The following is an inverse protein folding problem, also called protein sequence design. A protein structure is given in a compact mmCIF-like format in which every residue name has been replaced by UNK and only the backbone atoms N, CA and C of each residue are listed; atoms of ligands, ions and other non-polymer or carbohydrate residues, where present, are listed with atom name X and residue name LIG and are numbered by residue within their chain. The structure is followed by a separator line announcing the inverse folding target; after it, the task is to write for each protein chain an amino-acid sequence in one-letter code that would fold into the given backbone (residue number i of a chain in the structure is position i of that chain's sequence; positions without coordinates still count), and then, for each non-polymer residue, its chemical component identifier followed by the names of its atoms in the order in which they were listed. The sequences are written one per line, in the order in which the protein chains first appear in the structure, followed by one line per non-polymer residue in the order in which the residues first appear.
data_IF_563567487391
#
_entry.id   IF_563567487391
#
_cell.length_a   1.000
_cell.length_b   1.000
_cell.length_c   1.000
_cell.angle_alpha   90.00
_cell.angle_beta   90.00
_cell.angle_gamma   90.00
#
_symmetry.space_group_name_H-M   'P 1'
#
loop_
_entity.id
_entity.type
_entity.pdbx_description
1 polymer ?
#
# COMPACT_ATOMS: atom_id res chain seq x y z
N UNK A 1 -4.64 -9.72 -17.49
CA UNK A 1 -3.31 -8.74 -16.96
C UNK A 1 -3.07 -10.48 -16.14
N UNK A 2 -1.51 -10.27 -16.71
CA UNK A 2 -1.01 -11.82 -15.94
C UNK A 2 -0.12 -11.09 -15.28
N UNK A 3 -0.19 -11.62 -13.96
CA UNK A 3 0.75 -11.19 -12.87
C UNK A 3 1.93 -12.58 -12.79
N UNK A 4 2.67 -12.16 -12.50
CA UNK A 4 4.58 -12.81 -12.72
C UNK A 4 4.48 -12.60 -10.66
N UNK A 5 4.18 -13.87 -9.92
CA UNK A 5 5.29 -13.54 -9.16
C UNK A 5 6.60 -14.86 -8.80
N UNK A 6 7.31 -14.07 -8.34
CA UNK A 6 8.75 -14.33 -8.56
C UNK A 6 9.20 -14.86 -6.80
N UNK A 7 9.39 -16.26 -6.66
CA UNK A 7 9.76 -16.67 -4.76
C UNK A 7 10.82 -17.75 -4.97
N UNK A 8 11.82 -17.37 -4.68
CA UNK A 8 13.03 -18.09 -4.22
C UNK A 8 13.50 -18.75 -5.65
N UNK A 9 13.12 -18.41 -6.68
CA UNK A 9 13.87 -18.95 -7.82
C UNK A 9 12.79 -18.72 -8.84
N UNK A 10 11.29 -19.53 -8.04
CA UNK A 10 10.40 -20.04 -9.01
C UNK A 10 9.58 -19.03 -9.67
N UNK A 11 9.00 -18.95 -10.86
CA UNK A 11 8.32 -18.13 -11.23
C UNK A 11 6.49 -18.79 -11.45
N UNK A 12 5.65 -18.37 -10.53
CA UNK A 12 4.10 -18.30 -11.07
C UNK A 12 3.72 -17.33 -11.44
N UNK A 13 2.71 -17.95 -12.50
CA UNK A 13 2.03 -16.97 -13.48
C UNK A 13 1.05 -16.86 -12.90
N UNK A 14 -0.37 -16.14 -12.37
CA UNK A 14 -1.47 -15.51 -11.82
C UNK A 14 -2.16 -15.10 -13.01
N UNK A 15 -2.97 -15.33 -14.00
CA UNK A 15 -4.34 -14.48 -15.06
C UNK A 15 -5.43 -13.67 -13.94
N UNK A 16 -5.29 -12.29 -13.72
CA UNK A 16 -5.59 -11.07 -13.06
C UNK A 16 -6.66 -11.19 -14.12
N UNK A 17 -7.46 -11.53 -13.96
CA UNK A 17 -8.89 -10.97 -14.45
C UNK A 17 -9.75 -9.79 -13.73
N UNK A 18 -10.48 -10.27 -13.03
CA UNK A 18 -11.27 -9.36 -11.70
C UNK A 18 -10.82 -10.21 -10.34
N UNK A 19 -11.19 -9.18 -9.10
CA UNK A 19 -11.15 -9.59 -7.78
C UNK A 19 -12.48 -10.10 -7.30
N UNK A 20 -13.56 -9.67 -8.20
CA UNK A 20 -14.90 -10.72 -8.14
C UNK A 20 -14.87 -11.62 -9.72
N UNK A 21 -14.79 -13.24 -9.06
CA UNK A 21 -15.04 -13.80 -10.27
C UNK A 21 -16.48 -14.31 -10.71
N UNK A 22 -17.09 -13.94 -9.56
CA UNK A 22 -18.78 -14.42 -10.20
C UNK A 22 -19.62 -13.43 -9.25
N UNK A 23 -20.60 -13.11 -9.96
CA UNK A 23 -21.93 -11.98 -8.93
C UNK A 23 -23.15 -12.93 -9.48
N UNK A 24 -23.60 -13.56 -8.29
CA UNK A 24 -25.14 -14.17 -8.54
C UNK A 24 -26.07 -13.24 -7.99
N UNK A 25 -27.65 -13.00 -8.51
CA UNK A 25 -28.44 -12.29 -8.37
C UNK A 25 -29.62 -13.22 -8.20
N UNK A 26 -30.01 -13.59 -7.28
CA UNK A 26 -31.24 -14.44 -7.14
C UNK A 26 -32.40 -13.80 -6.54
N UNK A 27 -33.47 -14.14 -7.00
CA UNK A 27 -34.79 -13.91 -6.37
C UNK A 27 -35.69 -12.51 -7.08
N UNK A 28 -36.96 -13.09 -7.19
CA UNK A 28 -37.77 -12.31 -7.97
C UNK A 28 -38.10 -11.02 -7.33
N UNK A 29 -37.91 -10.17 -6.20
CA UNK A 29 -38.28 -9.14 -5.69
C UNK A 29 -37.00 -8.35 -5.26
N UNK A 30 -36.89 -6.71 -4.99
CA UNK A 30 -35.96 -6.07 -4.45
C UNK A 30 -35.80 -6.35 -2.67
N UNK A 31 -36.90 -6.67 -2.52
CA UNK A 31 -36.51 -6.80 -0.95
C UNK A 31 -36.08 -8.78 -0.41
N UNK A 32 -36.05 -9.69 -1.58
CA UNK A 32 -35.69 -11.23 -1.28
C UNK A 32 -34.43 -11.31 -2.32
N UNK A 33 -33.36 -10.61 -2.77
CA UNK A 33 -32.51 -10.58 -3.64
C UNK A 33 -31.43 -11.22 -2.35
N UNK A 34 -31.39 -12.21 -2.92
CA UNK A 34 -29.44 -13.05 -2.55
C UNK A 34 -28.79 -12.75 -3.37
N UNK A 35 -27.88 -11.72 -2.94
CA UNK A 35 -26.45 -11.41 -3.46
C UNK A 35 -25.43 -12.56 -3.04
N UNK A 36 -25.05 -13.63 -4.06
CA UNK A 36 -23.82 -14.63 -3.70
C UNK A 36 -22.92 -13.54 -4.83
N UNK A 37 -21.78 -13.46 -4.19
CA UNK A 37 -19.92 -12.94 -4.52
C UNK A 37 -19.20 -13.76 -4.51
N UNK A 38 -18.23 -14.64 -5.35
CA UNK A 38 -16.97 -15.80 -5.47
C UNK A 38 -15.92 -14.39 -6.03
N UNK A 39 -15.05 -14.34 -4.86
CA UNK A 39 -14.01 -13.84 -4.89
C UNK A 39 -13.04 -14.66 -5.86
N UNK A 40 -12.15 -14.05 -6.18
CA UNK A 40 -10.97 -15.04 -7.08
C UNK A 40 -10.29 -15.54 -6.04
N UNK A 41 -10.12 -16.95 -6.85
CA UNK A 41 -8.81 -18.17 -6.01
C UNK A 41 -7.21 -17.25 -5.46
N UNK A 42 -7.32 -16.46 -6.29
CA UNK A 42 -5.86 -15.51 -6.30
C UNK A 42 -5.74 -14.67 -5.30
N UNK A 43 -6.68 -13.93 -5.29
CA UNK A 43 -7.41 -13.07 -3.81
C UNK A 43 -7.25 -13.50 -2.85
N UNK A 44 -7.66 -14.78 -2.25
CA UNK A 44 -7.53 -15.59 -1.86
C UNK A 44 -6.56 -15.96 -0.56
N UNK A 45 -5.69 -16.82 -2.03
CA UNK A 45 -4.47 -16.92 -1.88
C UNK A 45 -3.47 -15.61 -1.07
N UNK A 46 -3.42 -15.05 -1.56
CA UNK A 46 -3.04 -13.62 -1.03
C UNK A 46 -3.44 -12.93 0.04
N UNK A 47 -4.31 -13.03 0.38
CA UNK A 47 -4.85 -12.95 2.07
C UNK A 47 -4.48 -14.10 2.98
N UNK A 48 -4.39 -15.35 2.21
CA UNK A 48 -3.98 -16.57 3.43
C UNK A 48 -2.47 -16.13 3.49
N UNK A 49 -1.83 -16.13 2.11
CA UNK A 49 -0.62 -15.71 2.50
C UNK A 49 -0.03 -13.96 3.49
N UNK A 50 -0.91 -13.08 3.81
CA UNK A 50 -0.68 -12.22 4.14
C UNK A 50 0.22 -11.21 3.33
N UNK A 51 -0.10 -11.49 1.86
CA UNK A 51 0.89 -10.61 1.18
C UNK A 51 0.19 -9.32 0.71
N UNK A 52 -0.89 -8.96 1.05
CA UNK A 52 -1.43 -7.96 1.48
C UNK A 52 -1.73 -6.83 1.76
N UNK A 53 -1.23 -5.46 1.00
CA UNK A 53 -0.91 -4.41 1.98
C UNK A 53 -2.40 -3.59 3.04
N UNK A 54 -2.84 -3.25 4.16
CA UNK A 54 -3.76 -3.00 4.63
C UNK A 54 -3.25 -1.58 4.56
N UNK A 55 -4.67 -0.62 3.94
CA UNK A 55 -4.39 0.50 4.20
C UNK A 55 -5.68 1.02 5.19
N UNK A 56 -5.31 1.82 5.97
CA UNK A 56 -6.60 2.74 6.68
C UNK A 56 -7.24 3.47 5.43
N UNK A 57 -8.51 3.30 4.97
CA UNK A 57 -9.02 4.26 4.05
C UNK A 57 -8.88 5.55 4.67
N UNK A 58 -9.68 5.74 5.77
CA UNK A 58 -10.30 7.02 6.86
C UNK A 58 -9.19 7.70 6.37
N UNK A 59 -7.30 7.12 7.11
CA UNK A 59 -6.68 8.28 7.19
C UNK A 59 -5.94 8.71 5.52
N UNK A 60 -6.26 7.41 4.62
CA UNK A 60 -6.39 7.96 3.37
C UNK A 60 -6.72 9.02 2.91
N UNK A 61 -8.20 9.30 3.28
CA UNK A 61 -8.67 10.24 2.61
C UNK A 61 -8.48 11.31 3.21
N UNK A 62 -7.72 11.72 4.35
CA UNK A 62 -6.97 13.04 5.07
C UNK A 62 -6.41 13.25 4.62
N UNK A 63 -5.54 12.41 3.69
CA UNK A 63 -4.09 12.88 2.81
C UNK A 63 -4.10 13.80 1.65
N UNK A 64 -4.09 14.81 1.22
CA UNK A 64 -5.02 15.69 -0.01
C UNK A 64 -3.90 15.64 -0.97
N UNK A 65 -2.23 15.66 -0.92
CA UNK A 65 -1.27 15.44 -2.04
C UNK A 65 -1.27 13.92 -2.72
N UNK A 66 -1.33 13.92 -3.87
CA UNK A 66 -1.26 12.99 -4.91
C UNK A 66 0.03 12.00 -4.19
N UNK A 67 1.19 13.10 -4.27
CA UNK A 67 2.74 12.18 -3.56
C UNK A 67 2.44 11.71 -2.33
N UNK A 68 1.84 12.50 -1.65
CA UNK A 68 1.89 11.97 0.09
C UNK A 68 0.92 10.58 -0.13
N UNK A 69 -0.12 10.25 -0.97
CA UNK A 69 -0.90 9.53 -0.85
C UNK A 69 -0.60 8.18 -1.55
N UNK A 70 0.62 8.44 -2.48
CA UNK A 70 1.58 7.69 -2.35
C UNK A 70 2.60 7.04 -1.84
N UNK A 71 3.23 7.98 -1.05
CA UNK A 71 4.24 7.92 -0.15
C UNK A 71 3.67 6.83 1.20
N UNK A 72 1.88 6.99 1.51
CA UNK A 72 1.08 6.56 2.50
C UNK A 72 1.10 4.96 2.08
N UNK A 73 0.68 4.89 0.82
CA UNK A 73 0.78 2.98 0.45
C UNK A 73 2.17 2.45 0.44
N UNK A 74 3.05 3.23 0.00
CA UNK A 74 4.57 2.49 0.35
C UNK A 74 4.80 2.34 1.61
N UNK A 75 4.88 2.97 2.66
CA UNK A 75 5.07 3.09 3.50
C UNK A 75 4.19 2.13 4.25
N UNK A 76 2.88 1.80 3.58
CA UNK A 76 2.55 0.31 4.04
C UNK A 76 2.46 -0.67 3.75
N UNK A 77 2.90 -1.14 2.45
CA UNK A 77 3.43 -2.00 1.96
C UNK A 77 4.76 -2.59 2.43
N UNK A 78 5.25 -1.73 3.01
CA UNK A 78 6.93 -1.77 3.56
C UNK A 78 6.95 -2.11 5.21
N UNK A 79 5.88 -2.63 5.96
CA UNK A 79 5.36 -2.80 6.88
C UNK A 79 6.24 -3.12 8.05
N UNK A 80 7.34 -4.09 7.72
CA UNK A 80 7.81 -4.49 8.63
C UNK A 80 9.15 -4.01 9.04
N UNK A 81 9.59 -3.16 8.22
CA UNK A 81 10.39 -2.35 8.58
C UNK A 81 10.12 -0.83 8.82
N UNK A 82 9.66 -0.40 9.33
CA UNK A 82 9.74 1.19 10.48
C UNK A 82 10.75 2.28 9.48
N UNK A 83 11.79 1.96 9.42
CA UNK A 83 12.14 3.00 8.65
C UNK A 83 12.79 2.33 7.40
N UNK A 84 12.66 3.30 6.30
CA UNK A 84 13.28 3.59 4.91
C UNK A 84 13.84 4.50 4.79
N UNK A 85 15.16 3.80 4.35
CA UNK A 85 16.27 4.86 4.12
C UNK A 85 16.77 4.42 2.18
N UNK A 86 16.73 5.74 1.74
CA UNK A 86 16.75 5.06 0.21
C UNK A 86 17.21 6.52 -0.49
N UNK A 87 18.09 6.14 -1.78
CA UNK A 87 18.30 7.05 -2.83
C UNK A 87 17.23 8.56 -3.47
N UNK A 88 16.26 9.27 -3.46
CA UNK A 88 15.14 9.90 -3.97
C UNK A 88 14.93 9.31 -5.11
N UNK A 89 15.97 9.39 -6.10
CA UNK A 89 14.92 8.45 -7.19
C UNK A 89 14.50 7.26 -7.53
N UNK A 90 14.96 6.21 -6.42
CA UNK A 90 14.77 5.14 -6.18
C UNK A 90 13.26 5.15 -5.52
N UNK A 91 12.77 6.24 -4.52
CA UNK A 91 11.87 6.52 -3.78
C UNK A 91 10.91 7.19 -5.08
N UNK A 92 11.15 8.49 -6.02
CA UNK A 92 10.39 8.81 -6.91
C UNK A 92 10.06 7.58 -7.86
N UNK A 93 10.69 6.66 -8.34
CA UNK A 93 10.39 5.36 -9.30
C UNK A 93 9.08 4.56 -8.17
N UNK A 94 9.56 4.41 -6.98
CA UNK A 94 8.81 3.18 -6.13
C UNK A 94 7.29 4.29 -6.19
N UNK A 95 7.17 5.46 -5.92
CA UNK A 95 5.92 6.23 -5.34
C UNK A 95 5.43 6.48 -6.78
N UNK A 96 5.47 6.04 -8.67
CA UNK A 96 5.12 6.40 -10.07
C UNK A 96 5.39 7.86 -10.44
N UNK A 97 6.68 8.60 -9.76
CA UNK A 97 6.98 9.90 -10.49
C UNK A 97 7.17 10.31 -11.79
N UNK A 98 7.37 11.34 -12.18
CA UNK A 98 7.62 11.63 -13.54
C UNK A 98 9.37 11.51 -13.57
N UNK A 99 10.28 10.58 -13.63
CA UNK A 99 11.52 11.07 -13.41
C UNK A 99 12.22 11.90 -14.79
N UNK A 100 11.78 12.60 -15.48
CA UNK A 100 12.01 13.36 -16.66
C UNK A 100 11.71 15.08 -16.00
N UNK A 101 10.86 14.85 -14.88
CA UNK A 101 11.02 16.25 -13.67
C UNK A 101 12.20 16.52 -13.50
N UNK A 102 12.61 18.30 -13.08
CA UNK A 102 13.46 18.39 -12.63
C UNK A 102 14.05 18.30 -11.12
N UNK A 103 15.18 17.62 -10.88
CA UNK A 103 15.45 17.07 -9.88
C UNK A 103 14.88 18.01 -8.50
N UNK A 104 14.86 19.06 -8.60
CA UNK A 104 14.49 20.21 -7.86
C UNK A 104 12.95 20.46 -7.41
N UNK A 105 12.21 19.91 -8.14
CA UNK A 105 10.75 19.96 -8.25
C UNK A 105 10.33 18.50 -7.33
N UNK A 106 11.06 17.44 -8.01
CA UNK A 106 11.03 16.09 -7.05
C UNK A 106 11.30 16.38 -5.97
N UNK A 107 12.28 17.39 -5.35
CA UNK A 107 12.51 17.46 -3.85
C UNK A 107 11.84 17.97 -2.73
N UNK A 108 11.16 18.75 -4.23
CA UNK A 108 9.79 19.81 -3.70
C UNK A 108 8.82 19.27 -2.76
N UNK A 109 8.20 18.60 -4.27
CA UNK A 109 7.14 17.32 -4.30
C UNK A 109 7.83 16.38 -2.51
N UNK A 110 8.56 15.58 -2.94
CA UNK A 110 8.60 14.89 -1.71
C UNK A 110 8.83 15.22 -0.26
N UNK A 111 9.42 16.80 -0.03
CA UNK A 111 9.46 17.53 1.09
C UNK A 111 7.94 17.82 2.01
N UNK A 112 7.13 18.27 0.64
CA UNK A 112 5.94 18.43 1.15
C UNK A 112 5.09 17.25 1.20
N UNK A 113 5.01 16.19 0.69
CA UNK A 113 4.63 14.86 1.22
C UNK A 113 5.14 14.20 2.52
N UNK A 114 6.50 14.70 2.83
CA UNK A 114 7.27 13.95 4.30
C UNK A 114 6.41 15.24 5.30
N UNK A 115 6.31 16.35 5.41
CA UNK A 115 5.83 17.14 5.50
C UNK A 115 4.14 17.01 5.75
N UNK A 116 2.96 16.76 5.08
CA UNK A 116 1.90 16.34 5.24
C UNK A 116 1.82 15.01 5.99
N UNK A 117 2.39 13.97 5.97
CA UNK A 117 2.32 12.96 6.74
C UNK A 117 3.09 12.92 7.63
N UNK A 118 3.80 13.63 8.23
CA UNK A 118 4.20 13.99 9.30
C UNK A 118 3.04 14.65 10.40
N UNK A 119 2.24 15.83 9.23
CA UNK A 119 1.06 16.18 10.32
C UNK A 119 -0.04 15.22 10.54
N UNK A 120 -0.32 14.14 9.79
CA UNK A 120 -1.20 13.12 10.18
C UNK A 120 -0.78 12.00 10.14
N UNK A 121 0.42 11.78 11.61
CA UNK A 121 1.25 11.16 12.52
C UNK A 121 1.26 10.06 11.77
N UNK A 122 0.96 9.73 10.12
CA UNK A 122 1.91 8.60 9.52
C UNK A 122 3.66 8.51 9.36
N UNK A 123 4.32 9.62 9.19
CA UNK A 123 5.70 9.47 9.97
C UNK A 123 5.83 10.55 10.86
N UNK A 124 7.29 9.97 11.85
CA UNK A 124 7.82 11.23 12.69
C UNK A 124 8.18 12.39 12.18
N UNK A 125 8.08 13.43 13.32
CA UNK A 125 8.61 14.68 12.18
C UNK A 125 10.63 14.60 12.14
N UNK A 126 11.22 13.21 12.37
CA UNK A 126 12.49 12.91 12.23
C UNK A 126 12.46 12.78 10.54
N UNK A 127 11.48 12.39 9.94
CA UNK A 127 11.26 11.73 8.14
C UNK A 127 12.14 13.33 7.47
N UNK A 128 13.26 12.95 6.54
CA UNK A 128 13.52 13.92 5.78
C UNK A 128 14.08 13.39 4.83
N UNK A 129 14.29 14.90 4.37
CA UNK A 129 15.50 14.70 2.69
C UNK A 129 16.61 15.23 2.78
N UNK A 130 17.74 14.92 2.56
CA UNK A 130 18.85 15.18 2.99
C UNK A 130 19.42 15.99 1.89
N UNK A 131 20.56 17.00 2.31
CA UNK A 131 21.42 17.65 1.31
C UNK A 131 21.51 16.60 0.49
N UNK A 132 22.19 15.65 0.53
CA UNK A 132 22.72 14.43 -0.35
C UNK A 132 21.53 13.83 -1.24
N UNK A 133 20.12 13.91 -1.30
CA UNK A 133 19.16 13.30 -2.02
C UNK A 133 19.31 11.90 -1.12
N UNK A 134 19.32 11.37 -0.36
CA UNK A 134 18.66 10.77 0.85
C UNK A 134 17.50 10.68 1.57
N UNK A 135 16.73 9.98 1.28
CA UNK A 135 15.53 10.19 1.97
C UNK A 135 14.97 9.24 3.11
N UNK A 136 15.13 9.43 4.06
CA UNK A 136 14.95 9.04 5.91
C UNK A 136 13.24 8.87 5.87
N UNK A 137 12.42 7.75 6.30
CA UNK A 137 11.27 7.79 6.72
C UNK A 137 10.83 6.97 7.50
N UNK A 138 11.21 7.49 9.19
CA UNK A 138 10.88 6.83 10.13
C UNK A 138 9.02 7.11 10.26
N UNK A 139 8.54 5.29 10.70
CA UNK A 139 6.82 5.45 10.53
C UNK A 139 6.84 5.50 12.43
N UNK A 140 5.54 6.55 12.14
CA UNK A 140 5.06 6.00 13.89
C UNK A 140 4.50 5.29 13.74
N UNK A 141 4.53 4.85 15.20
CA UNK A 141 3.80 3.33 16.03
C UNK A 141 2.78 3.26 15.68
N UNK A 142 1.67 4.19 15.98
CA UNK A 142 0.71 4.15 15.34
C UNK A 142 0.11 4.27 13.43
N UNK A 143 1.22 4.13 12.99
CA UNK A 143 0.97 3.83 11.25
C UNK A 143 1.57 2.20 11.07
N UNK A 144 2.04 1.47 11.83
CA UNK A 144 2.54 0.11 12.32
C UNK A 144 0.90 -0.17 12.35
N UNK A 145 0.84 -1.49 11.68
CA UNK A 145 -0.28 -2.38 11.58
C UNK A 145 -0.29 -3.44 12.39
N UNK A 146 -1.17 -2.78 13.86
CA UNK A 146 -1.15 -3.52 15.28
C UNK A 146 -1.36 -4.97 14.37
N UNK A 147 -0.07 -5.87 15.52
CA UNK A 147 -0.06 -7.14 15.43
C UNK A 147 -1.24 -7.57 15.75
N UNK A 148 -2.22 -7.82 14.79
CA UNK A 148 -3.74 -8.57 15.33
C UNK A 148 -3.21 -10.59 16.12
N UNK A 149 -3.33 -10.27 16.93
CA UNK A 149 -3.24 -11.43 17.90
C UNK A 149 -4.21 -12.08 17.25
N UNK A 150 -3.99 -12.94 16.33
CA UNK A 150 -5.23 -13.98 15.69
C UNK A 150 -4.90 -15.28 15.60
N UNK A 151 -3.56 -15.85 16.41
CA UNK A 151 -3.73 -17.31 16.51
C UNK A 151 -4.75 -17.63 17.62
N UNK A 152 -6.31 -17.58 17.17
CA UNK A 152 -7.24 -18.56 17.47
C UNK A 152 -6.75 -20.17 17.24
N UNK A 153 -6.42 -20.64 18.12
CA UNK A 153 -6.00 -21.74 18.96
C UNK A 153 -7.30 -22.54 17.89
N UNK A 154 -7.80 -23.24 17.06
CA UNK A 154 -8.78 -24.44 16.57
C UNK A 154 -8.32 -25.37 18.02
N UNK A 155 -9.28 -25.84 18.98
CA UNK A 155 -9.44 -26.63 19.84
C UNK A 155 -10.61 -27.95 18.90
#
# INVERSE_FOLDING_TARGET
IELVVRERGQETFYDLTHIISNLRLRGKNDAERDISVTISPFFREMYVANRLTWIDVAKRFQIRGSIAKAMYRFCQSHRENPVFRGDIRTLALALNMDLRSPLKETRRQIRDAIAELAEKKVLEKTSILTKGNIVILNRTAEALPSRRRGRRKED
#
